data_IF_531700194055
#
_entry.id   IF_531700194055
#
_cell.length_a   1.000
_cell.length_b   1.000
_cell.length_c   1.000
_cell.angle_alpha   90.00
_cell.angle_beta   90.00
_cell.angle_gamma   90.00
#
_symmetry.space_group_name_H-M   'P 1'
#
loop_
_entity.id
_entity.type
_entity.pdbx_description
1 polymer ?
#
# COMPACT_ATOMS: atom_id res chain seq x y z
N UNK A 1 1.19 -30.81 -55.69
CA UNK A 1 0.64 -29.53 -55.21
C UNK A 1 0.95 -29.22 -53.40
N UNK A 2 2.11 -28.60 -53.36
CA UNK A 2 2.86 -28.64 -51.98
C UNK A 2 2.76 -27.00 -51.54
N UNK A 3 2.12 -26.99 -50.30
CA UNK A 3 2.04 -26.06 -49.83
C UNK A 3 3.45 -25.70 -49.07
N UNK A 4 3.75 -24.32 -48.97
CA UNK A 4 5.22 -23.97 -48.20
C UNK A 4 4.25 -23.25 -46.95
N UNK A 5 5.44 -24.24 -45.70
CA UNK A 5 5.58 -23.70 -44.74
C UNK A 5 6.10 -22.28 -44.36
N UNK A 6 5.42 -21.62 -43.96
CA UNK A 6 6.00 -19.98 -43.65
C UNK A 6 5.90 -20.05 -42.08
N UNK A 7 7.62 -20.77 -41.93
CA UNK A 7 8.21 -20.10 -40.41
C UNK A 7 8.02 -18.69 -40.09
N UNK A 8 6.63 -18.09 -39.02
CA UNK A 8 6.86 -16.87 -38.85
C UNK A 8 7.81 -16.89 -37.31
N UNK A 9 8.64 -15.96 -37.98
CA UNK A 9 9.52 -15.46 -36.80
C UNK A 9 8.73 -14.61 -35.45
N UNK A 10 9.02 -15.13 -34.55
CA UNK A 10 8.44 -14.24 -33.23
C UNK A 10 9.76 -13.61 -32.65
N UNK A 11 9.41 -12.14 -33.40
CA UNK A 11 10.80 -10.80 -33.10
C UNK A 11 9.82 -10.60 -31.53
N UNK A 12 10.31 -11.12 -30.27
CA UNK A 12 9.80 -10.69 -29.09
C UNK A 12 10.52 -9.37 -29.13
N UNK A 13 10.29 -8.05 -29.34
CA UNK A 13 10.68 -6.83 -29.50
C UNK A 13 11.15 -6.76 -27.77
N UNK A 14 11.68 -6.46 -27.28
CA UNK A 14 12.09 -6.09 -25.89
C UNK A 14 12.27 -4.83 -25.63
N UNK A 15 11.04 -4.29 -25.27
CA UNK A 15 10.73 -3.07 -25.29
C UNK A 15 11.07 -2.91 -23.75
N UNK A 16 11.86 -1.40 -23.62
CA UNK A 16 12.47 -1.24 -22.09
C UNK A 16 10.65 -0.92 -21.59
N UNK A 17 10.68 -1.34 -20.19
CA UNK A 17 9.69 -1.26 -19.42
C UNK A 17 9.77 0.55 -19.05
N UNK A 18 8.97 1.41 -19.50
CA UNK A 18 9.46 2.95 -19.45
C UNK A 18 8.48 2.78 -17.64
N UNK A 19 9.74 3.87 -17.46
CA UNK A 19 9.15 3.99 -15.91
C UNK A 19 7.66 4.63 -15.30
N UNK A 20 6.85 3.64 -14.33
CA UNK A 20 5.69 3.77 -14.54
C UNK A 20 5.75 4.71 -13.56
N UNK A 21 4.60 5.76 -13.77
CA UNK A 21 4.21 6.77 -13.35
C UNK A 21 3.74 5.96 -11.43
N UNK A 22 3.48 6.41 -10.64
CA UNK A 22 3.06 6.08 -9.56
C UNK A 22 2.68 7.01 -8.08
N UNK A 23 1.70 6.88 -7.51
CA UNK A 23 0.91 7.02 -6.34
C UNK A 23 1.39 6.52 -5.09
N UNK A 24 1.93 7.33 -4.26
CA UNK A 24 1.96 6.55 -3.12
C UNK A 24 1.55 7.18 -1.03
N UNK A 25 0.83 6.59 -0.78
CA UNK A 25 1.08 7.25 0.63
C UNK A 25 1.80 5.97 1.72
N UNK A 26 2.13 6.65 2.71
CA UNK A 26 3.48 5.48 3.50
C UNK A 26 3.87 6.91 4.52
N UNK A 27 4.26 6.07 5.98
CA UNK A 27 5.03 6.22 7.20
C UNK A 27 6.35 6.30 6.17
N UNK A 28 7.08 7.38 6.18
CA UNK A 28 8.61 7.93 6.13
C UNK A 28 9.24 6.99 6.81
N UNK A 29 10.10 6.23 6.81
CA UNK A 29 11.47 6.19 7.61
C UNK A 29 12.79 5.90 6.73
N UNK A 30 13.70 5.72 7.33
CA UNK A 30 15.19 5.28 7.36
C UNK A 30 15.73 3.95 8.04
N UNK A 31 16.04 3.37 7.38
CA UNK A 31 16.83 2.02 7.83
C UNK A 31 18.26 2.35 7.83
N UNK A 32 18.67 3.29 8.03
CA UNK A 32 20.41 3.87 8.03
C UNK A 32 20.82 4.04 6.70
N UNK A 33 20.64 2.75 5.67
CA UNK A 33 21.08 3.28 4.45
C UNK A 33 20.01 3.43 3.40
N UNK A 34 18.93 3.06 3.08
CA UNK A 34 17.75 3.99 2.26
C UNK A 34 16.72 4.59 3.03
N UNK A 35 15.82 5.45 2.17
CA UNK A 35 14.77 5.74 3.02
C UNK A 35 13.11 5.18 2.16
N UNK A 36 12.55 4.40 3.11
CA UNK A 36 11.54 3.32 2.83
C UNK A 36 10.01 4.13 3.40
N UNK A 37 9.10 3.32 3.12
CA UNK A 37 7.48 2.98 3.39
C UNK A 37 7.30 2.49 4.00
N UNK A 38 7.04 2.23 5.71
CA UNK A 38 7.08 1.79 7.07
C UNK A 38 6.43 0.62 6.00
N UNK A 39 6.51 -0.09 7.19
CA UNK A 39 5.45 -1.68 6.94
C UNK A 39 5.92 -2.33 5.14
N UNK A 40 6.87 -1.98 4.36
CA UNK A 40 6.83 -2.33 3.06
C UNK A 40 8.14 -2.46 2.82
N UNK A 41 8.45 -3.34 1.29
CA UNK A 41 9.74 -4.16 1.40
C UNK A 41 9.94 -2.12 0.49
N UNK A 42 9.27 -1.14 -0.28
CA UNK A 42 9.69 -0.16 -1.16
C UNK A 42 10.89 0.55 -0.67
N UNK A 43 11.91 1.26 -1.42
CA UNK A 43 12.74 1.84 -1.47
C UNK A 43 12.72 2.82 -2.26
N UNK A 44 12.92 4.21 -1.72
CA UNK A 44 12.78 5.45 -2.06
C UNK A 44 13.72 5.74 -2.41
N UNK A 45 13.99 6.37 -3.74
CA UNK A 45 15.53 6.77 -4.26
C UNK A 45 15.42 8.44 -5.24
N UNK A 46 16.38 9.37 -4.99
CA UNK A 46 15.91 10.97 -4.80
C UNK A 46 15.91 11.79 -4.49
N UNK A 47 15.42 13.09 -3.71
CA UNK A 47 14.83 13.77 -3.09
C UNK A 47 15.17 13.92 -1.27
N UNK A 48 16.70 13.95 -1.21
CA UNK A 48 16.85 13.45 -0.19
C UNK A 48 16.95 14.58 1.02
N UNK A 49 17.01 15.77 0.76
CA UNK A 49 16.60 17.20 1.68
C UNK A 49 15.14 16.60 2.15
N UNK A 50 14.63 16.62 1.75
CA UNK A 50 12.93 16.83 1.47
C UNK A 50 12.57 15.43 1.73
N UNK A 51 12.99 14.66 1.64
CA UNK A 51 12.41 13.12 2.77
C UNK A 51 13.47 13.21 4.05
N UNK A 52 14.62 13.81 4.05
CA UNK A 52 14.91 13.92 5.26
C UNK A 52 14.09 14.90 6.57
N UNK A 53 13.41 15.71 5.94
CA UNK A 53 12.95 16.57 6.63
C UNK A 53 11.35 16.41 6.58
N UNK A 54 10.82 15.02 6.40
CA UNK A 54 9.65 14.12 5.97
C UNK A 54 9.69 13.22 7.52
N UNK A 55 11.11 12.57 7.72
CA UNK A 55 10.74 10.92 8.48
C UNK A 55 10.26 11.53 9.66
N UNK A 56 9.01 10.20 9.69
CA UNK A 56 8.62 9.97 10.50
C UNK A 56 6.71 10.47 10.46
N UNK A 57 7.19 10.89 9.68
CA UNK A 57 5.53 11.59 8.93
C UNK A 57 4.91 10.56 7.93
N UNK A 58 3.29 10.47 7.57
CA UNK A 58 2.76 9.62 6.46
C UNK A 58 2.62 11.16 5.86
N UNK A 59 3.39 10.84 4.25
CA UNK A 59 3.33 11.60 3.42
C UNK A 59 3.14 11.01 1.70
N UNK A 60 2.57 11.92 1.49
CA UNK A 60 2.17 11.50 -0.52
C UNK A 60 3.23 11.66 -1.27
N UNK A 61 4.03 10.76 -1.86
CA UNK A 61 4.68 10.59 -2.78
C UNK A 61 4.00 10.40 -3.97
N UNK A 62 4.62 11.38 -5.25
CA UNK A 62 4.53 11.46 -6.53
C UNK A 62 5.67 10.42 -6.92
N UNK A 63 6.09 9.81 -7.96
CA UNK A 63 6.87 9.22 -8.41
C UNK A 63 6.88 7.97 -9.52
N UNK A 64 8.20 7.71 -9.87
CA UNK A 64 8.16 6.26 -10.82
C UNK A 64 8.84 5.25 -10.48
N UNK A 65 8.22 4.55 -10.78
CA UNK A 65 8.58 2.96 -10.93
C UNK A 65 9.87 2.72 -11.50
N UNK A 66 10.79 2.05 -10.76
CA UNK A 66 12.21 2.31 -11.64
C UNK A 66 12.95 0.61 -11.75
N UNK A 67 11.92 0.02 -10.74
CA UNK A 67 12.01 -2.04 -10.78
C UNK A 67 10.66 -1.96 -9.85
N UNK A 68 9.51 -3.16 -9.69
CA UNK A 68 8.33 -3.39 -9.30
C UNK A 68 8.89 -5.00 -8.22
N UNK A 69 9.63 -5.35 -8.84
CA UNK A 69 10.04 -6.49 -8.26
C UNK A 69 11.58 -6.85 -8.49
N UNK A 70 12.00 -7.61 -6.90
CA UNK A 70 11.52 -8.31 -6.02
C UNK A 70 11.52 -7.22 -4.78
N UNK A 71 11.75 -6.16 -4.75
CA UNK A 71 11.85 -4.95 -3.38
C UNK A 71 11.41 -3.80 -4.77
N UNK A 72 10.64 -3.03 -4.45
CA UNK A 72 9.97 -1.73 -5.20
C UNK A 72 11.05 -0.75 -5.16
N UNK A 73 11.79 -0.47 -6.56
CA UNK A 73 12.62 0.90 -6.27
C UNK A 73 11.12 1.93 -6.68
N UNK A 74 11.21 3.28 -6.09
CA UNK A 74 10.40 4.20 -6.29
C UNK A 74 11.17 5.48 -6.43
N UNK A 75 11.55 6.47 -7.73
CA UNK A 75 12.22 7.44 -7.99
C UNK A 75 11.35 8.46 -7.61
N UNK A 76 11.51 9.14 -6.58
CA UNK A 76 10.51 10.41 -5.90
C UNK A 76 10.70 11.70 -6.56
N UNK A 77 9.74 12.08 -7.33
CA UNK A 77 9.43 13.31 -7.73
C UNK A 77 9.11 14.07 -7.01
N UNK A 78 8.21 14.05 -6.34
CA UNK A 78 7.51 15.06 -5.26
C UNK A 78 7.16 14.33 -4.13
N UNK A 79 7.26 14.94 -2.85
CA UNK A 79 6.55 14.53 -2.03
C UNK A 79 5.93 15.71 -0.69
N UNK A 80 5.11 15.32 -0.20
CA UNK A 80 4.34 16.56 0.56
C UNK A 80 3.60 15.33 2.11
N UNK A 81 3.44 16.15 2.99
CA UNK A 81 2.37 15.42 3.99
C UNK A 81 1.26 15.17 4.00
N UNK A 82 0.88 13.89 3.71
CA UNK A 82 -0.57 13.47 3.55
C UNK A 82 -1.74 14.04 4.53
N UNK A 83 -2.81 14.42 3.85
CA UNK A 83 -4.00 14.93 5.02
C UNK A 83 -4.85 13.49 5.39
N UNK A 84 -4.81 12.58 4.97
CA UNK A 84 -5.02 11.16 4.79
C UNK A 84 -4.55 10.30 5.47
N UNK A 85 -4.67 9.66 6.62
CA UNK A 85 -3.89 8.66 7.31
C UNK A 85 -4.82 7.55 7.77
N UNK A 86 -4.52 6.42 7.57
CA UNK A 86 -4.70 4.85 8.05
C UNK A 86 -3.58 4.64 9.09
N UNK A 87 -4.06 4.15 10.25
CA UNK A 87 -3.81 3.50 11.83
C UNK A 87 -3.92 2.39 12.20
N UNK A 88 -2.72 1.53 12.53
CA UNK A 88 -3.42 -0.34 12.78
C UNK A 88 -2.61 0.10 14.50
N UNK A 89 -3.40 0.28 15.25
CA UNK A 89 -3.12 0.52 16.91
C UNK A 89 -3.37 -0.82 17.85
N UNK A 90 -3.85 -0.48 18.79
CA UNK A 90 -3.99 -1.39 19.90
C UNK A 90 -2.96 -2.73 20.53
N UNK A 91 -3.28 -3.56 21.00
CA UNK A 91 -2.23 -4.91 21.38
C UNK A 91 -2.60 -6.03 20.59
N UNK A 92 -1.45 -5.73 19.74
CA UNK A 92 -1.44 -7.32 19.07
C UNK A 92 -1.09 -8.70 19.22
N UNK A 93 -1.59 -9.37 20.50
CA UNK A 93 -1.50 -10.46 21.38
C UNK A 93 -3.12 -11.11 21.24
N UNK A 94 -2.37 -12.50 21.03
CA UNK A 94 -3.82 -13.14 20.61
C UNK A 94 -4.98 -13.11 22.02
N UNK A 95 -6.19 -13.06 21.73
CA UNK A 95 -7.23 -12.78 22.85
C UNK A 95 -7.52 -11.26 22.66
N UNK A 96 -6.49 -10.55 21.92
CA UNK A 96 -6.60 -8.75 22.53
C UNK A 96 -7.32 -8.39 21.36
N UNK A 97 -7.13 -7.18 21.17
CA UNK A 97 -8.00 -6.21 19.65
C UNK A 97 -7.06 -5.60 18.86
N UNK A 98 -6.89 -5.50 17.67
CA UNK A 98 -6.30 -4.39 17.29
C UNK A 98 -7.57 -3.32 16.71
N UNK A 99 -7.20 -2.21 16.53
CA UNK A 99 -7.50 -1.08 16.54
C UNK A 99 -6.82 -0.21 14.84
N UNK A 100 -8.11 -0.03 14.08
CA UNK A 100 -8.10 0.30 12.77
C UNK A 100 -8.79 1.74 13.14
N UNK A 101 -7.86 2.68 12.64
CA UNK A 101 -8.45 3.92 12.12
C UNK A 101 -8.33 4.74 11.02
N UNK A 102 -9.01 5.16 10.64
CA UNK A 102 -8.46 6.36 9.44
C UNK A 102 -9.31 7.46 9.80
N UNK A 103 -8.69 8.56 9.58
CA UNK A 103 -8.68 9.91 9.14
C UNK A 103 -8.52 10.43 7.90
N UNK A 104 -9.29 11.15 7.30
CA UNK A 104 -9.31 12.08 6.05
C UNK A 104 -10.36 13.31 6.18
N UNK A 105 -10.28 13.87 5.80
CA UNK A 105 -10.80 15.38 5.99
C UNK A 105 -11.96 15.58 4.88
N UNK A 106 -11.96 14.85 3.98
CA UNK A 106 -12.63 14.87 2.74
C UNK A 106 -13.49 14.17 1.94
N UNK A 107 -13.07 12.07 2.50
CA UNK A 107 -13.78 10.97 2.30
C UNK A 107 -14.89 11.04 3.26
N UNK A 108 -15.70 10.66 2.84
CA UNK A 108 -17.16 10.01 3.25
C UNK A 108 -17.48 8.44 3.38
N UNK A 109 -16.90 7.98 2.97
CA UNK A 109 -17.04 5.94 2.68
C UNK A 109 -15.14 5.49 3.10
N UNK A 110 -15.11 4.67 3.77
CA UNK A 110 -13.97 4.05 4.42
C UNK A 110 -14.13 2.65 4.09
N UNK A 111 -12.76 1.34 4.25
CA UNK A 111 -12.72 0.26 3.71
C UNK A 111 -11.82 -0.01 4.45
N UNK A 112 -11.50 -1.03 5.60
CA UNK A 112 -10.38 -1.75 6.06
C UNK A 112 -10.13 -2.94 5.55
N UNK A 113 -8.95 -2.94 5.33
CA UNK A 113 -8.42 -3.83 4.37
C UNK A 113 -7.69 -4.74 5.48
N UNK A 114 -7.24 -6.16 4.80
CA UNK A 114 -6.16 -6.88 6.42
C UNK A 114 -5.61 -8.49 4.85
N UNK A 115 -4.29 -8.60 5.44
CA UNK A 115 -3.54 -9.94 4.72
C UNK A 115 -2.30 -9.98 5.45
N UNK A 116 -1.65 -11.42 5.28
CA UNK A 116 -0.86 -11.84 5.41
C UNK A 116 0.61 -11.60 5.05
N UNK A 117 0.39 -10.90 3.75
CA UNK A 117 1.16 -10.87 2.88
C UNK A 117 1.18 -9.38 2.21
N UNK A 118 2.81 -8.73 1.90
CA UNK A 118 2.78 -7.43 1.73
C UNK A 118 2.43 -7.24 -0.10
N UNK A 119 2.47 -6.58 -0.67
CA UNK A 119 2.84 -6.49 -1.97
C UNK A 119 3.26 -5.29 -2.55
N UNK A 120 3.31 -4.77 -4.15
CA UNK A 120 3.19 -3.90 -4.50
C UNK A 120 2.35 -3.22 -5.81
N UNK A 121 1.42 -2.88 -5.60
CA UNK A 121 0.93 -2.59 -7.12
C UNK A 121 0.15 -1.24 -7.27
N UNK A 122 1.10 -0.56 -8.05
CA UNK A 122 0.26 0.84 -8.59
C UNK A 122 -1.44 0.69 -9.27
N UNK A 123 -2.03 1.14 -8.89
CA UNK A 123 -3.77 1.23 -9.20
C UNK A 123 -3.73 2.26 -10.13
N UNK A 124 -3.44 3.73 -10.36
CA UNK A 124 -3.42 4.56 -11.40
C UNK A 124 -3.42 3.54 -12.57
N UNK A 125 -3.11 2.99 -12.77
CA UNK A 125 -2.53 1.94 -14.41
C UNK A 125 -3.24 1.09 -14.82
N UNK A 126 -4.29 0.77 -13.32
CA UNK A 126 -5.40 -0.43 -13.74
C UNK A 126 -6.66 -0.11 -14.15
N UNK A 127 -7.16 1.10 -12.83
CA UNK A 127 -8.29 1.73 -13.48
C UNK A 127 -8.24 2.86 -13.01
N UNK A 128 -7.86 3.76 -14.14
CA UNK A 128 -7.77 5.20 -14.28
C UNK A 128 -9.32 5.87 -13.96
N UNK A 129 -9.28 6.78 -13.17
CA UNK A 129 -9.90 7.50 -12.51
C UNK A 129 -10.95 6.58 -11.60
N UNK A 130 -10.63 5.92 -11.25
CA UNK A 130 -11.78 5.01 -10.32
C UNK A 130 -10.93 4.44 -9.17
N UNK A 131 -9.50 4.14 -8.95
CA UNK A 131 -8.41 4.00 -8.13
C UNK A 131 -7.51 4.67 -8.29
N UNK A 132 -7.42 5.19 -7.10
CA UNK A 132 -5.42 6.09 -7.26
C UNK A 132 -4.74 5.60 -5.74
N UNK A 133 -3.55 5.68 -6.22
CA UNK A 133 -2.18 5.49 -5.29
C UNK A 133 -1.78 3.79 -5.50
N UNK A 134 -1.14 3.24 -4.58
CA UNK A 134 -0.38 1.63 -3.93
C UNK A 134 -1.76 1.05 -3.03
N UNK A 135 -1.70 0.05 -3.95
CA UNK A 135 -1.91 -1.77 -3.08
C UNK A 135 -1.23 -2.07 -2.55
N UNK A 136 -1.32 -2.24 -1.34
CA UNK A 136 -0.17 -2.60 -0.50
C UNK A 136 0.04 -4.82 0.27
N UNK A 137 -1.26 -4.99 -0.35
CA UNK A 137 -1.44 -6.01 0.44
C UNK A 137 -1.55 -6.55 -1.62
N UNK A 138 -1.54 -8.16 -1.22
CA UNK A 138 -1.81 -9.09 -1.63
C UNK A 138 -3.13 -9.54 -1.96
N UNK A 139 -3.37 -9.37 -3.49
CA UNK A 139 -4.72 -9.29 -4.45
C UNK A 139 -5.66 -10.55 -4.05
N UNK A 140 -4.67 -11.42 -3.64
CA UNK A 140 -5.47 -13.00 -3.13
C UNK A 140 -5.73 -12.85 -2.03
N UNK A 141 -7.17 -13.08 -1.70
CA UNK A 141 -7.25 -13.39 0.07
C UNK A 141 -7.21 -12.37 1.00
N UNK A 142 -7.59 -10.67 -0.04
CA UNK A 142 -7.67 -10.02 1.02
C UNK A 142 -8.82 -9.99 1.92
N UNK A 143 -8.94 -9.56 3.03
CA UNK A 143 -10.11 -9.75 3.90
C UNK A 143 -10.62 -8.03 4.16
N UNK A 144 -11.94 -7.83 4.10
CA UNK A 144 -12.34 -6.89 4.68
C UNK A 144 -12.82 -6.23 6.18
N UNK A 145 -12.40 -5.71 6.71
CA UNK A 145 -12.29 -6.02 8.61
C UNK A 145 -13.58 -5.27 8.68
N UNK A 146 -14.05 -3.95 8.13
CA UNK A 146 -14.78 -3.19 8.16
C UNK A 146 -15.02 -2.01 6.93
N UNK A 147 -15.77 -1.69 6.83
CA UNK A 147 -16.62 -0.41 5.88
C UNK A 147 -17.69 0.21 5.87
N UNK A 148 -17.84 1.14 5.71
CA UNK A 148 -18.69 2.15 6.32
C UNK A 148 -18.78 3.89 5.51
N UNK A 149 -20.03 4.20 6.26
CA UNK A 149 -19.99 5.98 5.84
C UNK A 149 -19.03 6.25 7.20
N UNK A 150 -18.13 7.33 6.78
CA UNK A 150 -17.79 8.28 8.45
C UNK A 150 -17.38 9.41 7.65
N UNK A 151 -17.09 10.39 8.29
CA UNK A 151 -16.47 11.73 8.58
C UNK A 151 -15.41 12.52 9.34
N UNK A 152 -14.43 12.62 8.63
CA UNK A 152 -13.41 13.34 9.62
C UNK A 152 -12.74 12.22 9.88
N UNK A 153 -12.77 11.42 11.23
CA UNK A 153 -12.00 10.53 11.22
C UNK A 153 -12.91 9.12 11.80
N UNK A 154 -12.55 7.72 11.99
CA UNK A 154 -13.48 6.85 12.53
C UNK A 154 -12.53 5.83 12.94
N UNK A 155 -12.91 5.11 13.79
CA UNK A 155 -12.12 4.08 14.70
C UNK A 155 -13.20 2.89 15.14
N UNK A 156 -12.49 1.35 14.52
CA UNK A 156 -12.96 0.40 15.35
C UNK A 156 -11.94 -0.49 15.72
N UNK A 157 -12.55 -1.26 16.72
CA UNK A 157 -11.53 -2.71 17.34
C UNK A 157 -12.58 -3.95 16.76
N UNK A 158 -10.74 -4.72 16.36
CA UNK A 158 -11.58 -5.85 16.02
C UNK A 158 -10.72 -7.37 17.28
N UNK A 159 -11.47 -8.17 17.77
CA UNK A 159 -10.75 -8.74 18.39
C UNK A 159 -9.69 -10.06 17.69
N UNK A 160 -8.24 -10.26 18.02
CA UNK A 160 -7.48 -11.31 17.06
C UNK A 160 -8.06 -12.97 18.40
N UNK A 161 -8.57 -13.43 17.20
CA UNK A 161 -9.23 -14.59 17.87
C UNK A 161 -8.17 -15.55 18.12
N UNK A 162 -8.43 -16.16 20.06
CA UNK A 162 -7.48 -17.05 20.17
C UNK A 162 -6.99 -18.31 19.95
N UNK A 163 -6.62 -18.05 18.80
CA UNK A 163 -6.10 -19.15 18.27
C UNK A 163 -4.09 -19.18 17.94
N UNK A 164 -3.64 -20.06 18.88
CA UNK A 164 -2.08 -20.20 18.72
C UNK A 164 -1.35 -20.56 17.34
N UNK A 165 -2.12 -20.95 16.30
CA UNK A 165 -1.42 -20.83 14.96
C UNK A 165 -1.08 -19.63 14.61
N UNK A 166 -1.82 -18.56 15.22
CA UNK A 166 -1.42 -16.88 14.77
C UNK A 166 -0.36 -16.32 15.20
N UNK A 167 0.62 -16.89 16.61
CA UNK A 167 1.40 -16.18 17.07
C UNK A 167 2.74 -16.61 15.99
N UNK A 168 3.16 -15.24 16.18
CA UNK A 168 4.66 -14.64 15.05
C UNK A 168 4.45 -14.71 13.72
N UNK A 169 2.89 -14.59 13.18
CA UNK A 169 2.39 -14.16 11.87
C UNK A 169 2.49 -12.48 11.72
N UNK A 170 2.79 -12.23 10.81
CA UNK A 170 2.81 -10.44 10.86
C UNK A 170 1.44 -10.47 9.63
N UNK A 171 0.44 -9.59 10.49
CA UNK A 171 -0.43 -8.96 9.41
C UNK A 171 0.06 -7.68 9.01
N UNK A 172 -0.67 -7.57 7.60
CA UNK A 172 -0.60 -6.10 6.69
C UNK A 172 -2.06 -5.77 6.61
N UNK A 173 -2.31 -4.07 6.92
CA UNK A 173 -3.22 -3.80 7.02
C UNK A 173 -3.60 -2.31 6.30
N UNK A 174 -4.22 -2.11 5.44
CA UNK A 174 -4.39 -0.73 4.73
C UNK A 174 -6.06 -0.40 5.37
N UNK A 175 -5.87 1.03 4.74
CA UNK A 175 -7.23 1.52 4.64
C UNK A 175 -6.93 2.20 2.95
N UNK A 176 -9.09 2.38 2.63
CA UNK A 176 -9.10 2.88 0.94
C UNK A 176 -10.04 4.24 1.34
N UNK A 177 -10.36 5.02 1.04
CA UNK A 177 -11.12 6.13 1.68
C UNK A 177 -11.95 6.46 0.67
N UNK A 178 -12.69 7.24 -0.06
CA UNK A 178 -13.49 7.59 -1.01
C UNK A 178 -14.62 8.78 -0.79
N UNK A 179 -15.04 9.34 -1.46
CA UNK A 179 -16.53 10.26 -1.79
C UNK A 179 -16.83 10.29 -3.28
N UNK A 180 -18.35 10.49 -3.28
CA UNK A 180 -19.11 10.05 -4.10
C UNK A 180 -18.60 10.95 -5.53
N UNK A 181 -18.04 10.39 -6.45
CA UNK A 181 -17.80 11.21 -8.22
C UNK A 181 -16.45 11.06 -8.04
N UNK A 182 -15.68 10.32 -6.90
CA UNK A 182 -13.89 10.71 -6.67
C UNK A 182 -13.42 9.23 -7.25
N UNK A 183 -12.38 9.00 -7.05
CA UNK A 183 -11.21 8.01 -7.42
C UNK A 183 -11.54 7.32 -5.69
N UNK A 184 -11.13 6.15 -5.37
CA UNK A 184 -10.63 5.69 -3.92
C UNK A 184 -9.44 5.61 -3.83
N UNK A 185 -8.69 6.53 -2.52
CA UNK A 185 -7.76 6.48 -2.51
C UNK A 185 -7.35 5.16 -1.71
N UNK A 186 -6.14 4.89 -1.72
CA UNK A 186 -5.58 3.86 -1.27
C UNK A 186 -4.23 4.46 -0.07
N UNK A 187 -4.78 4.22 1.25
CA UNK A 187 -3.61 5.13 1.97
C UNK A 187 -2.69 3.98 2.28
N UNK A 188 -1.49 4.77 3.53
CA UNK A 188 -0.43 4.36 3.80
C UNK A 188 -0.92 2.42 4.42
N UNK A 189 0.23 1.58 4.16
CA UNK A 189 0.03 0.20 5.04
C UNK A 189 0.62 0.43 6.52
N UNK A 190 0.29 -0.16 7.66
CA UNK A 190 0.43 -0.63 8.84
C UNK A 190 0.51 -1.90 8.75
N UNK A 191 1.25 -2.79 9.48
CA UNK A 191 1.31 -3.81 10.12
C UNK A 191 1.83 -4.40 11.57
N UNK A 192 1.27 -5.74 12.12
CA UNK A 192 1.72 -5.90 13.38
C UNK A 192 2.36 -7.27 13.75
N UNK A 193 3.16 -7.57 14.21
CA UNK A 193 3.59 -9.04 14.55
C UNK A 193 2.81 -9.61 15.86
N UNK A 194 1.55 -10.58 15.21
CA UNK A 194 0.55 -11.19 16.34
C UNK A 194 1.73 -11.59 17.06
N UNK A 195 1.76 -11.64 18.82
CA UNK A 195 2.19 -11.93 20.13
C UNK A 195 1.26 -13.82 20.93
N UNK A 196 2.23 -14.08 21.61
CA UNK A 196 1.34 -14.66 22.75
C UNK A 196 0.48 -13.44 23.90
N UNK A 197 -0.38 -14.19 24.51
CA UNK A 197 -1.51 -13.29 25.24
C UNK A 197 -0.63 -12.84 26.00
#
# INVERSE_FOLDING_TARGET
MRLPTLLAFLLVSCLPLAAQGTFLIGRLEHDGTDFRIACTRVVLRGMTPELQARLGEVVEIDGNTLAPWPAPVVEVVAVRRSTSEFQLGGDARIGRALRFRVSSPTADTYYFLLHVEDAFTPLDAILPGFLHGTFWLELQNVLVVSSGAFRGQWEVEKAIPNEPAFVGLTVFAQAAVGSPGAALLYLNSECATLRAP
#
